data_IF_298116929230
#
_entry.id   IF_298116929230
#
_cell.length_a   1.000
_cell.length_b   1.000
_cell.length_c   1.000
_cell.angle_alpha   90.00
_cell.angle_beta   90.00
_cell.angle_gamma   90.00
#
_symmetry.space_group_name_H-M   'P 1'
#
loop_
_entity.id
_entity.type
_entity.pdbx_description
1 polymer ?
#
# COMPACT_ATOMS: atom_id res chain seq x y z
N UNK A 1 21.21 -21.38 -13.05
CA UNK A 1 20.46 -20.56 -13.29
C UNK A 1 19.11 -19.84 -12.38
N UNK A 2 19.84 -18.80 -11.09
CA UNK A 2 18.52 -18.89 -10.42
C UNK A 2 17.47 -17.63 -11.21
N UNK A 3 16.00 -18.75 -11.05
CA UNK A 3 15.02 -18.00 -11.43
C UNK A 3 15.20 -16.67 -10.06
N UNK A 4 15.20 -15.15 -10.81
CA UNK A 4 15.22 -14.41 -9.98
C UNK A 4 13.60 -14.17 -10.28
N UNK A 5 13.05 -14.48 -8.81
CA UNK A 5 11.40 -13.97 -8.00
C UNK A 5 11.39 -12.39 -8.31
N UNK A 6 10.92 -12.27 -9.61
CA UNK A 6 9.80 -10.57 -9.70
C UNK A 6 9.94 -10.19 -8.27
N UNK A 7 10.36 -8.97 -7.49
CA UNK A 7 9.94 -8.73 -6.71
C UNK A 7 8.99 -7.68 -6.84
N UNK A 8 7.47 -8.03 -7.29
CA UNK A 8 6.50 -6.98 -7.72
C UNK A 8 6.11 -6.27 -6.11
N UNK A 9 6.33 -5.49 -6.29
CA UNK A 9 6.06 -4.32 -4.93
C UNK A 9 4.77 -4.07 -4.95
N UNK A 10 3.73 -4.16 -3.55
CA UNK A 10 3.04 -3.58 -3.69
C UNK A 10 2.27 -2.62 -3.57
N UNK A 11 0.95 -2.29 -3.93
CA UNK A 11 0.65 -0.58 -4.46
C UNK A 11 1.11 0.12 -2.88
N UNK A 12 1.38 1.37 -2.59
CA UNK A 12 1.09 2.47 -1.47
C UNK A 12 -0.35 1.84 -0.80
N UNK A 13 -0.21 2.21 0.49
CA UNK A 13 -1.34 1.81 1.31
C UNK A 13 -1.94 3.13 1.27
N UNK A 14 -3.10 2.90 0.71
CA UNK A 14 -4.60 4.20 0.79
C UNK A 14 -5.60 3.10 1.34
N UNK A 15 -6.39 4.05 1.82
CA UNK A 15 -7.86 3.98 2.05
C UNK A 15 -8.18 4.37 3.76
N UNK A 16 -9.26 3.68 4.23
CA UNK A 16 -9.96 4.04 5.58
C UNK A 16 -8.55 3.87 6.54
N UNK A 17 -8.35 4.38 7.44
CA UNK A 17 -6.90 4.94 8.15
C UNK A 17 -6.91 3.92 8.90
N UNK A 18 -8.36 3.84 9.58
CA UNK A 18 -8.23 2.52 10.54
C UNK A 18 -7.64 1.37 10.56
N UNK A 19 -7.55 0.72 9.33
CA UNK A 19 -7.86 -0.23 8.49
C UNK A 19 -6.25 -0.26 8.20
N UNK A 20 -5.18 0.17 8.48
CA UNK A 20 -3.82 0.46 8.63
C UNK A 20 -3.55 -0.03 9.41
N UNK A 21 -3.92 -0.02 10.54
CA UNK A 21 -3.83 -1.25 11.40
C UNK A 21 -3.23 -2.42 11.70
N UNK A 22 -3.91 -2.97 10.76
CA UNK A 22 -3.49 -4.22 10.07
C UNK A 22 -1.85 -4.91 9.14
N UNK A 23 -1.64 -3.82 8.37
CA UNK A 23 -0.58 -3.89 7.92
C UNK A 23 0.69 -3.98 8.52
N UNK A 24 1.76 -4.92 7.72
CA UNK A 24 2.54 -5.10 8.81
C UNK A 24 1.84 -6.85 9.92
N UNK A 25 0.74 -6.83 9.70
CA UNK A 25 -0.11 -8.24 10.15
C UNK A 25 -0.08 -9.07 8.91
N UNK A 26 0.44 -10.69 9.62
CA UNK A 26 -0.19 -11.74 8.42
C UNK A 26 -1.05 -12.65 9.37
N UNK A 27 -2.40 -13.06 8.48
CA UNK A 27 -3.33 -14.13 9.26
C UNK A 27 -3.22 -15.38 8.02
N UNK A 28 -3.24 -16.55 8.92
CA UNK A 28 -3.41 -17.83 7.84
C UNK A 28 -4.34 -18.50 8.32
N UNK A 29 -4.60 -19.17 7.39
CA UNK A 29 -5.76 -20.37 7.27
C UNK A 29 -5.02 -21.68 6.70
N UNK A 30 -4.98 -22.84 7.53
CA UNK A 30 -5.00 -24.16 7.20
C UNK A 30 -6.31 -24.52 6.54
N UNK A 31 -6.21 -25.09 5.05
CA UNK A 31 -7.57 -25.33 4.54
C UNK A 31 -6.97 -27.16 3.73
N UNK A 32 -7.52 -28.10 4.16
CA UNK A 32 -7.39 -29.50 3.67
C UNK A 32 -5.18 -29.64 3.61
N UNK A 33 -4.44 -29.33 2.76
CA UNK A 33 -3.44 -29.84 2.57
C UNK A 33 -2.45 -28.11 2.46
N UNK A 34 -3.44 -27.15 2.60
CA UNK A 34 -2.84 -25.93 1.77
C UNK A 34 -2.62 -25.20 3.18
N UNK A 35 -1.77 -24.22 3.43
CA UNK A 35 -1.38 -23.27 4.71
C UNK A 35 -1.47 -21.70 3.32
N UNK A 36 -3.20 -21.31 3.75
CA UNK A 36 -3.18 -19.31 3.05
C UNK A 36 -2.64 -18.86 3.80
N UNK A 37 -1.83 -17.38 3.74
CA UNK A 37 -1.85 -16.68 4.41
C UNK A 37 -1.56 -15.23 3.80
N UNK A 38 -2.56 -14.58 4.66
CA UNK A 38 -2.76 -12.96 4.24
C UNK A 38 -2.26 -12.21 4.80
N UNK A 39 -1.51 -10.75 4.05
CA UNK A 39 -0.83 -10.00 4.97
C UNK A 39 -1.84 -8.61 4.13
N UNK A 40 -2.58 -8.69 4.67
CA UNK A 40 -2.88 -7.04 4.44
C UNK A 40 -2.31 -5.72 3.74
N UNK A 41 -2.89 -5.05 2.71
CA UNK A 41 -2.07 -4.04 1.47
C UNK A 41 -0.38 -4.44 1.39
N UNK A 42 0.02 -6.04 1.88
CA UNK A 42 1.07 -5.96 1.20
C UNK A 42 1.08 -7.65 0.25
N UNK A 43 0.80 -8.50 0.53
CA UNK A 43 0.26 -10.46 -0.61
C UNK A 43 -0.31 -11.18 0.09
N UNK A 44 -0.49 -11.93 -0.66
CA UNK A 44 -1.33 -13.27 -0.38
C UNK A 44 -0.77 -14.59 -0.84
N UNK A 45 -0.19 -15.52 0.15
CA UNK A 45 0.34 -16.88 -0.19
C UNK A 45 -0.49 -17.45 -0.05
N UNK A 46 0.05 -18.95 -0.78
CA UNK A 46 -0.49 -20.28 -0.45
C UNK A 46 1.01 -21.27 0.01
N UNK A 47 1.07 -22.14 0.91
CA UNK A 47 2.16 -23.02 1.47
C UNK A 47 1.13 -24.29 1.49
N UNK A 48 1.98 -25.56 0.41
CA UNK A 48 1.27 -26.96 0.30
C UNK A 48 2.16 -26.87 1.50
N UNK A 49 1.32 -27.81 2.90
CA UNK A 49 2.21 -28.41 3.86
C UNK A 49 2.68 -29.94 3.73
N UNK A 50 2.20 -30.34 2.76
CA UNK A 50 2.97 -31.74 2.78
C UNK A 50 4.36 -31.89 2.87
N UNK A 51 5.24 -33.02 3.33
CA UNK A 51 6.45 -33.63 3.32
C UNK A 51 7.30 -33.94 2.37
N UNK A 52 6.89 -33.02 1.08
CA UNK A 52 7.59 -33.23 -0.70
C UNK A 52 8.49 -31.92 -0.45
N UNK A 53 9.80 -32.92 -1.18
CA UNK A 53 10.94 -31.99 -1.51
C UNK A 53 10.14 -30.95 -1.95
N UNK A 54 9.41 -30.49 -2.94
CA UNK A 54 9.08 -30.06 -4.17
C UNK A 54 7.12 -29.56 -3.85
N UNK A 55 6.79 -29.34 -2.56
CA UNK A 55 6.15 -29.21 -2.29
C UNK A 55 5.54 -27.08 -2.88
N UNK A 56 4.20 -27.23 -3.10
CA UNK A 56 4.47 -25.93 -4.02
C UNK A 56 3.99 -24.80 -2.81
N UNK A 57 4.66 -23.80 -3.23
CA UNK A 57 4.98 -22.20 -2.39
C UNK A 57 4.31 -21.06 -3.30
N UNK A 58 3.30 -20.32 -3.41
CA UNK A 58 3.31 -19.23 -4.51
C UNK A 58 2.63 -17.83 -4.13
N UNK A 59 2.89 -16.86 -4.32
CA UNK A 59 2.17 -15.45 -4.55
C UNK A 59 0.69 -15.95 -5.14
N UNK A 60 -0.25 -15.53 -4.37
CA UNK A 60 -2.06 -15.62 -5.12
C UNK A 60 -2.30 -13.83 -5.44
N UNK A 61 -1.74 -13.28 -5.03
CA UNK A 61 -1.94 -11.60 -5.40
C UNK A 61 -0.92 -10.94 -4.76
N UNK A 62 -0.65 -9.32 -5.46
CA UNK A 62 -0.11 -8.33 -4.43
C UNK A 62 -1.29 -7.53 -4.66
N UNK A 63 -0.90 -6.57 -3.19
CA UNK A 63 -2.17 -5.62 -2.92
C UNK A 63 -2.14 -4.44 -4.48
N UNK A 64 -3.33 -4.39 -4.94
CA UNK A 64 -3.07 -3.56 -6.09
C UNK A 64 -4.24 -2.42 -5.91
N UNK A 65 -5.53 -2.73 -5.57
CA UNK A 65 -6.98 -1.46 -5.81
C UNK A 65 -7.70 -2.01 -4.77
N UNK A 66 -8.80 -1.19 -4.33
CA UNK A 66 -10.16 -1.60 -3.58
C UNK A 66 -10.92 -1.86 -4.64
N UNK A 67 -11.27 -2.50 -3.99
CA UNK A 67 -13.07 -2.72 -4.99
C UNK A 67 -14.29 -1.77 -4.01
N UNK A 68 -14.51 -1.12 -4.90
CA UNK A 68 -15.59 -0.10 -4.26
C UNK A 68 -16.89 -0.03 -5.29
N UNK A 69 -18.10 0.09 -4.67
CA UNK A 69 -18.94 -0.02 -5.04
C UNK A 69 -19.99 0.47 -4.19
N UNK A 70 -20.92 1.27 -4.80
CA UNK A 70 -21.94 2.20 -4.36
C UNK A 70 -21.34 3.16 -3.31
N UNK A 71 -20.07 3.83 -3.79
CA UNK A 71 -19.51 4.23 -2.68
C UNK A 71 -18.84 4.00 -1.12
N UNK A 72 -18.75 2.56 -1.54
CA UNK A 72 -18.11 2.02 -0.47
C UNK A 72 -17.38 1.30 -0.71
N UNK A 73 -15.99 0.85 0.02
CA UNK A 73 -15.07 -0.12 -0.05
C UNK A 73 -15.81 -1.26 0.47
N UNK A 74 -15.62 -2.30 -0.68
CA UNK A 74 -16.01 -3.74 -0.80
C UNK A 74 -15.07 -4.94 -0.52
N UNK A 75 -13.92 -4.40 -0.71
CA UNK A 75 -12.97 -5.47 -0.85
C UNK A 75 -12.04 -4.60 -1.19
N UNK A 76 -10.30 -5.84 -1.17
CA UNK A 76 -9.27 -5.47 -1.57
C UNK A 76 -8.63 -6.65 -2.99
N UNK A 77 -8.43 -5.91 -3.84
CA UNK A 77 -7.95 -6.63 -5.23
C UNK A 77 -6.59 -6.95 -4.87
N UNK A 78 -6.08 -7.93 -4.65
CA UNK A 78 -4.60 -8.52 -4.99
C UNK A 78 -4.28 -9.42 -6.29
N UNK A 79 -3.67 -8.58 -7.19
CA UNK A 79 -3.16 -9.00 -8.70
C UNK A 79 -2.02 -9.29 -8.63
N UNK A 80 -1.63 -9.70 -9.76
CA UNK A 80 0.22 -10.00 -10.05
C UNK A 80 0.87 -10.75 -9.21
N UNK A 81 0.15 -12.23 -8.57
CA UNK A 81 0.49 -13.43 -8.34
C UNK A 81 1.33 -14.12 -9.07
N UNK A 82 1.77 -15.66 -8.79
CA UNK A 82 2.75 -16.17 -9.66
C UNK A 82 1.56 -16.86 -10.82
N UNK A 83 2.76 -16.84 -11.84
CA UNK A 83 2.25 -17.23 -13.32
C UNK A 83 1.24 -18.62 -13.35
N UNK A 84 0.58 -18.24 -13.73
CA UNK A 84 -0.46 -19.21 -13.92
C UNK A 84 -1.42 -19.50 -15.21
N UNK A 85 -1.06 -20.43 -16.08
CA UNK A 85 -1.38 -20.36 -17.74
C UNK A 85 -0.95 -19.11 -18.42
N UNK A 86 -1.71 -18.66 -18.88
CA UNK A 86 -1.92 -17.45 -19.40
C UNK A 86 -1.91 -15.99 -19.19
N UNK A 87 -2.37 -16.26 -17.51
CA UNK A 87 -2.48 -14.87 -16.39
C UNK A 87 -1.95 -15.22 -15.39
N UNK A 88 -2.07 -14.26 -14.41
CA UNK A 88 -1.49 -14.15 -13.35
C UNK A 88 -2.13 -15.06 -11.92
N UNK A 89 -1.99 -15.07 -10.85
CA UNK A 89 -2.63 -15.19 -9.97
C UNK A 89 -3.36 -14.03 -9.63
N UNK A 90 -4.64 -13.93 -9.18
CA UNK A 90 -5.32 -12.92 -8.37
C UNK A 90 -6.39 -13.41 -7.25
N UNK A 91 -6.34 -12.74 -6.26
CA UNK A 91 -7.20 -13.02 -4.97
C UNK A 91 -7.92 -11.55 -4.47
N UNK A 92 -9.44 -11.85 -4.35
CA UNK A 92 -10.12 -11.02 -4.18
C UNK A 92 -10.78 -11.44 -2.78
N UNK A 93 -10.21 -10.37 -1.74
CA UNK A 93 -10.27 -10.19 -0.16
C UNK A 93 -11.40 -9.43 0.20
N UNK A 94 -12.68 -10.13 0.78
CA UNK A 94 -13.75 -9.23 0.58
C UNK A 94 -13.64 -9.45 2.62
N UNK A 95 -14.01 -7.98 2.91
CA UNK A 95 -13.80 -7.65 4.69
C UNK A 95 -14.93 -7.69 4.82
N UNK A 96 -15.55 -8.63 6.17
CA UNK A 96 -16.75 -9.03 7.00
C UNK A 96 -16.45 -8.69 8.26
N UNK A 97 -17.38 -8.28 9.22
CA UNK A 97 -17.56 -8.14 10.66
C UNK A 97 -17.02 -8.80 11.09
N UNK A 98 -16.02 -9.55 12.09
CA UNK A 98 -15.86 -10.57 12.54
C UNK A 98 -15.48 -10.29 14.40
N UNK A 99 -15.23 -10.65 14.99
CA UNK A 99 -15.09 -10.29 16.53
C UNK A 99 -13.36 -10.78 16.91
N UNK A 100 -12.30 -11.24 15.56
CA UNK A 100 -11.25 -11.26 15.92
C UNK A 100 -10.54 -10.79 14.52
N UNK A 101 -9.40 -10.33 14.18
CA UNK A 101 -9.41 -10.45 12.97
C UNK A 101 -8.25 -11.63 12.42
N UNK A 102 -9.22 -12.49 11.89
CA UNK A 102 -8.59 -13.76 10.98
C UNK A 102 -9.06 -13.96 9.58
N UNK A 103 -8.38 -14.79 8.48
CA UNK A 103 -9.05 -15.27 7.36
C UNK A 103 -9.88 -16.52 7.59
N UNK A 104 -10.86 -16.49 7.31
CA UNK A 104 -11.92 -16.91 7.95
C UNK A 104 -12.13 -17.83 6.75
N UNK A 105 -12.32 -18.01 5.37
CA UNK A 105 -12.68 -18.47 4.38
C UNK A 105 -11.59 -18.58 2.99
N UNK A 106 -11.48 -19.48 2.19
CA UNK A 106 -10.48 -19.36 1.19
C UNK A 106 -11.05 -20.26 -0.14
N UNK A 107 -11.18 -19.73 -1.01
CA UNK A 107 -11.87 -20.79 -2.29
C UNK A 107 -11.22 -20.48 -3.53
N UNK A 108 -11.16 -21.42 -4.43
CA UNK A 108 -10.74 -20.83 -5.94
C UNK A 108 -12.13 -21.08 -6.58
N UNK A 109 -12.94 -20.21 -7.15
CA UNK A 109 -14.06 -19.97 -7.28
C UNK A 109 -14.03 -20.23 -9.09
N UNK A 110 -12.56 -20.32 -9.64
CA UNK A 110 -12.27 -20.27 -10.93
C UNK A 110 -10.92 -20.34 -11.08
N UNK A 111 -10.21 -21.16 -11.81
CA UNK A 111 -8.63 -21.71 -12.13
C UNK A 111 -7.94 -20.20 -12.10
N UNK A 112 -6.92 -19.87 -10.90
CA UNK A 112 -6.08 -19.22 -11.12
C UNK A 112 -6.58 -17.96 -10.17
N UNK A 113 -7.73 -17.73 -9.91
CA UNK A 113 -8.58 -16.59 -9.01
C UNK A 113 -9.21 -17.19 -8.11
N UNK A 114 -8.84 -16.15 -6.70
CA UNK A 114 -8.98 -16.92 -5.40
C UNK A 114 -10.29 -15.68 -5.01
N UNK A 115 -11.15 -16.23 -3.79
CA UNK A 115 -11.66 -15.55 -3.28
C UNK A 115 -11.06 -16.04 -1.96
N UNK A 116 -11.07 -14.59 -1.03
CA UNK A 116 -10.93 -14.84 0.54
C UNK A 116 -11.94 -13.66 1.33
N UNK A 117 -12.40 -14.81 2.25
CA UNK A 117 -13.40 -13.83 3.11
C UNK A 117 -12.09 -13.18 4.45
N UNK A 118 -11.95 -12.34 4.72
CA UNK A 118 -11.38 -11.67 5.92
C UNK A 118 -12.41 -10.95 7.15
N UNK A 119 -12.05 -11.72 8.21
CA UNK A 119 -13.15 -11.38 9.56
C UNK A 119 -11.99 -10.55 10.02
N UNK A 120 -12.80 -9.12 10.92
CA UNK A 120 -12.16 -7.89 11.63
C UNK A 120 -13.13 -7.13 12.31
N UNK A 121 -13.28 -6.64 13.34
CA UNK A 121 -13.95 -5.68 14.11
C UNK A 121 -13.54 -4.23 13.40
N UNK A 122 -12.60 -4.14 12.79
CA UNK A 122 -12.70 -2.75 12.00
C UNK A 122 -13.66 -2.54 11.29
N UNK A 123 -14.13 -3.52 10.47
CA UNK A 123 -15.46 -3.10 10.15
C UNK A 123 -16.60 -3.43 10.18
N UNK A 124 -16.80 -3.28 11.97
CA UNK A 124 -18.54 -3.74 12.13
C UNK A 124 -19.04 -2.18 12.75
N UNK A 125 -18.41 -1.34 12.15
CA UNK A 125 -19.53 0.07 12.37
C UNK A 125 -20.13 0.11 10.92
N UNK A 126 -21.44 0.34 10.38
CA UNK A 126 -22.06 0.62 9.34
C UNK A 126 -20.96 1.45 8.29
N UNK A 127 -20.71 2.74 9.04
CA UNK A 127 -20.01 3.78 8.58
C UNK A 127 -18.26 3.40 8.28
N UNK A 128 -17.95 2.20 8.90
CA UNK A 128 -16.29 2.07 8.50
C UNK A 128 -16.06 2.04 6.74
N UNK A 129 -16.99 1.20 6.38
CA UNK A 129 -15.98 1.44 4.39
C UNK A 129 -16.85 2.54 3.68
N UNK A 130 -17.10 3.81 4.70
CA UNK A 130 -17.57 4.83 3.49
C UNK A 130 -16.44 5.33 3.01
N UNK A 131 -16.61 5.55 1.35
CA UNK A 131 -15.39 6.09 0.80
C UNK A 131 -15.40 7.33 0.92
N UNK A 132 -16.61 8.00 1.57
CA UNK A 132 -16.38 9.66 1.63
C UNK A 132 -16.10 10.50 2.52
N UNK A 133 -15.93 9.81 3.56
CA UNK A 133 -15.29 10.13 4.99
C UNK A 133 -13.52 9.67 4.91
N UNK A 134 -13.48 8.63 4.09
CA UNK A 134 -12.00 7.75 3.46
C UNK A 134 -11.11 9.23 3.02
N UNK A 135 -11.87 10.10 2.15
CA UNK A 135 -11.22 11.03 1.46
C UNK A 135 -10.61 11.89 2.19
N UNK A 136 -8.95 12.81 1.61
CA UNK A 136 -8.74 13.69 2.12
C UNK A 136 -9.54 14.57 1.95
N UNK A 137 -9.86 15.70 2.95
CA UNK A 137 -10.76 17.06 2.81
C UNK A 137 -10.62 17.74 1.22
N UNK A 138 -9.75 17.79 0.72
CA UNK A 138 -9.44 18.34 -0.91
C UNK A 138 -10.05 17.33 -1.71
N UNK A 139 -10.36 16.36 -1.66
CA UNK A 139 -11.15 15.44 -2.42
C UNK A 139 -12.53 15.39 -1.89
N UNK A 140 -13.10 15.55 -1.01
CA UNK A 140 -13.94 15.60 -0.21
C UNK A 140 -14.65 17.11 -0.50
N UNK A 141 -14.02 17.90 -0.63
CA UNK A 141 -14.48 19.01 -1.70
C UNK A 141 -14.68 18.60 -3.03
N UNK A 142 -13.71 18.47 -3.76
CA UNK A 142 -14.63 18.21 -5.25
C UNK A 142 -15.65 17.25 -5.87
N UNK A 143 -15.56 16.28 -4.85
CA UNK A 143 -16.83 15.25 -4.42
C UNK A 143 -17.34 16.26 -4.40
N UNK A 144 -17.97 17.21 -3.67
CA UNK A 144 -19.58 17.89 -2.79
C UNK A 144 -19.24 18.81 -4.50
N UNK A 145 -18.76 19.18 -5.39
CA UNK A 145 -19.11 19.91 -6.27
C UNK A 145 -19.46 19.38 -6.92
N UNK A 146 -18.86 17.76 -7.43
CA UNK A 146 -19.88 16.99 -8.16
C UNK A 146 -21.13 16.27 -7.89
N UNK A 147 -21.20 16.53 -7.03
CA UNK A 147 -22.74 16.40 -6.26
C UNK A 147 -24.06 17.29 -6.61
N UNK A 148 -23.14 18.59 -6.56
CA UNK A 148 -24.09 20.08 -6.76
C UNK A 148 -24.07 20.01 -8.24
N UNK A 149 -22.92 19.71 -8.46
CA UNK A 149 -23.15 19.95 -10.62
C UNK A 149 -24.01 18.91 -11.25
N UNK A 150 -24.26 17.77 -10.41
CA UNK A 150 -25.26 16.34 -10.70
C UNK A 150 -26.66 17.24 -10.26
N UNK A 151 -27.09 17.68 -9.14
CA UNK A 151 -27.82 18.19 -9.02
C UNK A 151 -28.50 19.75 -9.63
N UNK A 152 -27.90 19.97 -10.21
CA UNK A 152 -27.71 21.86 -10.90
C UNK A 152 -28.08 20.81 -12.45
N UNK A 153 -28.11 20.09 -12.72
CA UNK A 153 -27.95 19.15 -14.05
C UNK A 153 -27.00 20.01 -14.83
N UNK A 154 -26.10 19.99 -14.43
CA UNK A 154 -24.76 20.19 -15.15
C UNK A 154 -24.09 18.91 -16.08
N UNK A 155 -24.43 18.08 -15.40
CA UNK A 155 -23.68 16.87 -15.78
C UNK A 155 -24.32 15.09 -15.54
N UNK A 156 -24.38 14.59 -16.88
CA UNK A 156 -25.38 13.37 -16.62
C UNK A 156 -24.84 12.23 -15.46
N UNK A 157 -25.41 11.34 -14.91
CA UNK A 157 -25.19 10.11 -14.43
C UNK A 157 -24.19 9.59 -14.65
N UNK A 158 -23.54 9.60 -16.42
CA UNK A 158 -22.26 8.57 -16.92
C UNK A 158 -21.66 9.78 -16.17
N UNK A 159 -21.17 10.70 -16.30
CA UNK A 159 -20.38 11.93 -16.24
C UNK A 159 -19.81 12.24 -14.65
N UNK A 160 -20.87 12.19 -14.21
CA UNK A 160 -20.82 12.08 -12.23
C UNK A 160 -19.88 10.46 -12.04
N UNK A 161 -20.28 9.67 -12.31
CA UNK A 161 -19.55 8.20 -12.37
C UNK A 161 -18.31 8.44 -12.78
N UNK A 162 -17.58 9.25 -14.18
CA UNK A 162 -16.60 9.12 -14.24
C UNK A 162 -15.68 10.00 -13.30
N UNK A 163 -16.67 11.20 -12.99
CA UNK A 163 -16.29 12.17 -11.58
C UNK A 163 -15.46 11.37 -10.76
N UNK A 164 -16.28 10.73 -10.09
CA UNK A 164 -15.78 10.07 -9.00
C UNK A 164 -14.91 8.66 -9.04
N UNK A 165 -14.87 8.62 -10.38
CA UNK A 165 -13.74 7.54 -10.70
C UNK A 165 -12.53 7.96 -10.35
N UNK A 166 -12.64 9.45 -10.78
CA UNK A 166 -11.36 9.90 -11.54
C UNK A 166 -10.48 10.17 -9.89
N UNK A 167 -11.77 11.09 -8.78
CA UNK A 167 -11.04 11.03 -7.38
C UNK A 167 -10.83 9.90 -7.07
N UNK A 168 -11.22 8.22 -7.07
CA UNK A 168 -10.63 7.55 -6.32
C UNK A 168 -9.59 7.33 -6.74
N UNK A 169 -9.00 7.49 -8.28
CA UNK A 169 -7.71 7.07 -8.85
C UNK A 169 -6.78 8.25 -7.87
N UNK A 170 -7.01 9.40 -7.89
CA UNK A 170 -6.32 10.33 -7.37
C UNK A 170 -6.28 10.34 -6.08
N UNK A 171 -7.10 9.68 -5.32
CA UNK A 171 -7.15 9.39 -3.57
C UNK A 171 -6.05 7.72 -3.54
N UNK A 172 -5.63 7.42 -4.82
CA UNK A 172 -4.94 5.98 -4.80
C UNK A 172 -5.67 5.12 -4.26
N UNK A 173 -7.00 5.00 -4.31
CA UNK A 173 -8.03 3.69 -4.32
C UNK A 173 -8.18 2.90 -5.11
N UNK A 174 -8.51 3.15 -6.85
CA UNK A 174 -8.52 2.54 -7.82
C UNK A 174 -6.78 3.02 -8.48
N UNK A 175 -6.54 1.66 -9.38
CA UNK A 175 -5.55 1.94 -10.49
C UNK A 175 -6.28 2.68 -11.70
N UNK A 176 -5.60 3.19 -12.33
CA UNK A 176 -5.78 4.25 -13.48
C UNK A 176 -5.54 2.77 -14.63
N UNK A 177 -6.19 3.10 -15.97
CA UNK A 177 -6.29 1.93 -16.85
C UNK A 177 -4.97 2.08 -17.44
N UNK A 178 -3.68 2.83 -17.57
CA UNK A 178 -2.77 2.88 -17.88
C UNK A 178 -1.34 2.08 -16.47
N UNK A 179 -1.78 2.11 -15.54
CA UNK A 179 -1.18 1.38 -14.28
C UNK A 179 -1.13 0.24 -14.41
N UNK A 180 -2.91 -0.38 -14.40
CA UNK A 180 -3.30 -1.50 -14.60
C UNK A 180 -2.78 -2.64 -16.00
N UNK A 181 -2.42 -1.67 -17.55
CA UNK A 181 -1.70 -2.36 -18.51
C UNK A 181 0.09 -1.87 -18.10
N UNK A 182 0.43 -1.24 -17.84
CA UNK A 182 2.36 -1.34 -17.41
C UNK A 182 2.71 -2.58 -16.48
N UNK A 183 1.45 -3.12 -15.83
CA UNK A 183 2.53 -4.17 -15.56
C UNK A 183 2.20 -5.87 -16.07
N UNK A 184 1.52 -5.02 -17.34
CA UNK A 184 1.33 -6.50 -18.06
C UNK A 184 2.20 -6.70 -19.61
N UNK A 185 3.09 -5.29 -19.39
CA UNK A 185 3.73 -5.24 -20.52
C UNK A 185 4.36 -3.76 -20.03
N UNK A 186 5.97 -4.64 -19.00
CA UNK A 186 6.69 -4.29 -19.02
C UNK A 186 8.27 -4.14 -19.93
N UNK A 187 7.74 -3.04 -21.14
CA UNK A 187 8.54 -2.75 -21.85
C UNK A 187 8.65 -1.08 -22.12
N UNK A 188 8.85 -0.85 -20.98
CA UNK A 188 9.06 0.95 -20.89
C UNK A 188 8.59 1.64 -19.92
N UNK A 189 9.08 1.39 -18.43
CA UNK A 189 9.78 2.75 -17.43
C UNK A 189 11.04 2.61 -17.50
N UNK A 190 11.14 3.27 -18.08
CA UNK A 190 13.17 3.21 -17.97
C UNK A 190 13.20 3.79 -16.67
N UNK A 191 13.37 3.09 -15.86
CA UNK A 191 14.45 3.15 -14.51
C UNK A 191 15.72 3.26 -15.34
N UNK A 192 16.44 4.12 -15.11
CA UNK A 192 17.85 4.16 -16.15
C UNK A 192 18.97 3.10 -15.08
N UNK A 193 18.19 1.53 -15.83
CA UNK A 193 19.44 0.92 -14.49
C UNK A 193 21.05 0.88 -15.50
N UNK A 194 22.10 1.32 -14.09
CA UNK A 194 23.05 2.28 -14.83
C UNK A 194 23.75 0.63 -14.70
N UNK A 195 24.67 0.04 -15.80
CA UNK A 195 25.17 -0.89 -16.08
C UNK A 195 26.73 -1.26 -15.23
N UNK A 196 27.04 0.46 -15.01
CA UNK A 196 28.57 0.57 -15.31
C UNK A 196 28.57 2.20 -13.49
N UNK A 197 29.33 2.23 -12.55
CA UNK A 197 29.11 3.48 -11.55
C UNK A 197 29.47 4.57 -12.38
N UNK A 198 30.08 4.77 -13.28
CA UNK A 198 31.10 5.70 -13.76
C UNK A 198 29.38 6.35 -14.44
N UNK A 199 28.39 5.34 -15.68
CA UNK A 199 27.18 5.56 -16.20
C UNK A 199 26.34 6.29 -14.77
N UNK A 200 25.80 6.15 -14.02
CA UNK A 200 25.59 6.23 -12.63
C UNK A 200 26.15 7.74 -12.19
N UNK A 201 26.99 7.84 -11.84
CA UNK A 201 27.60 8.96 -11.54
C UNK A 201 26.93 10.42 -12.72
N UNK A 202 27.51 10.00 -13.98
CA UNK A 202 27.37 11.28 -15.00
C UNK A 202 25.81 11.21 -15.27
N UNK A 203 24.92 10.38 -14.71
CA UNK A 203 23.68 10.96 -15.06
C UNK A 203 23.35 11.71 -13.96
N UNK A 204 23.73 11.22 -12.57
CA UNK A 204 23.65 11.92 -11.58
C UNK A 204 24.03 13.14 -11.50
N UNK A 205 25.30 13.87 -12.02
CA UNK A 205 25.50 14.84 -12.83
C UNK A 205 24.65 15.66 -13.43
N UNK A 206 24.05 15.38 -14.02
CA UNK A 206 23.31 15.62 -15.59
C UNK A 206 21.90 15.54 -14.45
N UNK A 207 21.45 15.24 -14.00
CA UNK A 207 20.67 15.24 -12.96
C UNK A 207 20.27 16.70 -12.04
N UNK A 208 21.60 16.48 -11.44
CA UNK A 208 21.83 17.67 -10.50
C UNK A 208 21.41 18.94 -11.09
N UNK A 209 22.44 19.15 -12.58
CA UNK A 209 22.67 20.49 -13.18
C UNK A 209 20.96 20.83 -13.73
N UNK A 210 20.19 19.79 -13.97
CA UNK A 210 18.90 20.20 -14.24
C UNK A 210 17.96 20.37 -12.80
N UNK A 211 17.88 19.51 -11.87
CA UNK A 211 17.17 20.65 -10.70
C UNK A 211 18.05 22.07 -10.37
N UNK A 212 19.34 22.41 -10.45
CA UNK A 212 19.47 23.73 -10.46
C UNK A 212 18.86 24.90 -11.35
N UNK A 213 18.69 24.15 -12.98
CA UNK A 213 17.96 24.88 -13.88
C UNK A 213 16.66 25.35 -13.33
N UNK A 214 16.04 24.22 -13.34
CA UNK A 214 14.16 24.12 -12.61
C UNK A 214 13.97 24.99 -11.40
N UNK A 215 15.27 24.45 -10.40
CA UNK A 215 14.81 25.75 -8.96
C UNK A 215 15.16 27.19 -9.91
N UNK A 216 16.22 27.30 -10.54
CA UNK A 216 16.44 28.78 -10.85
C UNK A 216 14.87 29.38 -11.33
N UNK A 217 14.32 28.73 -12.49
CA UNK A 217 13.31 28.98 -13.25
C UNK A 217 11.84 29.33 -12.39
N UNK A 218 11.58 28.19 -11.16
CA UNK A 218 10.97 28.26 -10.29
C UNK A 218 11.44 29.85 -9.30
N UNK A 219 12.16 30.46 -8.61
CA UNK A 219 12.83 31.27 -8.13
C UNK A 219 12.47 32.60 -9.07
N UNK A 220 12.49 32.52 -10.46
CA UNK A 220 12.27 33.74 -10.92
C UNK A 220 10.80 33.67 -11.32
N UNK A 221 10.45 32.96 -11.20
CA UNK A 221 8.41 32.72 -11.10
C UNK A 221 7.82 32.75 -9.72
N UNK A 222 8.41 33.33 -9.36
CA UNK A 222 8.02 33.48 -7.66
C UNK A 222 7.14 32.13 -7.14
N UNK A 223 7.36 31.09 -7.41
CA UNK A 223 6.74 29.83 -6.89
C UNK A 223 7.53 29.08 -6.37
N UNK A 224 7.56 29.17 -4.77
CA UNK A 224 8.17 28.11 -3.52
C UNK A 224 8.50 26.80 -4.01
N UNK A 225 9.42 26.31 -3.92
CA UNK A 225 10.10 24.98 -4.14
C UNK A 225 10.17 24.35 -2.71
N UNK A 226 8.76 23.22 -2.40
CA UNK A 226 9.21 22.82 -0.89
C UNK A 226 10.43 21.29 -1.34
N UNK A 227 11.48 21.39 -0.81
CA UNK A 227 12.16 20.07 -0.99
C UNK A 227 11.29 18.55 0.20
N UNK A 228 11.09 17.84 -0.37
CA UNK A 228 10.50 16.02 0.13
C UNK A 228 11.95 15.95 0.87
N UNK A 229 11.56 15.87 2.80
CA UNK A 229 12.65 15.39 3.24
C UNK A 229 12.97 13.97 3.34
N UNK A 230 14.27 13.85 3.01
CA UNK A 230 14.99 13.10 2.89
C UNK A 230 15.43 12.41 4.28
N UNK A 231 15.32 10.81 4.71
CA UNK A 231 15.59 10.60 5.99
C UNK A 231 17.46 10.11 5.96
N UNK A 232 18.06 10.87 6.58
CA UNK A 232 18.97 10.62 7.08
C UNK A 232 19.62 9.56 7.86
N UNK A 233 20.22 8.01 7.29
CA UNK A 233 21.41 7.23 7.62
C UNK A 233 22.46 7.60 7.83
N UNK A 234 23.09 8.18 8.28
CA UNK A 234 24.87 7.94 8.25
C UNK A 234 25.15 7.40 9.98
N UNK A 235 25.73 6.20 9.97
CA UNK A 235 27.41 5.45 10.45
C UNK A 235 27.86 5.89 11.44
N UNK A 236 27.92 4.26 12.07
CA UNK A 236 29.02 4.05 12.54
C UNK A 236 30.09 4.98 12.74
N UNK A 237 30.03 5.08 14.02
CA UNK A 237 32.23 5.54 14.66
C UNK A 237 32.52 4.82 15.80
N UNK A 238 33.35 4.10 15.18
CA UNK A 238 34.24 3.19 15.87
C UNK A 238 35.29 3.81 17.31
N UNK A 239 35.26 3.01 18.36
CA UNK A 239 36.09 3.49 20.01
C UNK A 239 37.16 4.14 20.00
N UNK A 240 36.70 5.20 20.65
CA UNK A 240 38.40 6.07 21.29
C UNK A 240 38.19 5.93 23.07
N UNK A 241 38.43 4.72 24.12
CA UNK A 241 38.49 5.33 25.71
C UNK A 241 40.15 6.28 25.37
N UNK A 242 40.06 7.19 26.47
CA UNK A 242 40.68 6.58 27.59
C UNK A 242 39.65 7.19 29.08
N UNK A 243 39.62 5.96 30.31
CA UNK A 243 39.66 6.17 31.47
C UNK A 243 39.50 7.94 32.34
N UNK A 244 38.87 7.56 33.66
CA UNK A 244 38.68 7.38 34.85
C UNK A 244 37.78 7.96 35.32
N UNK A 245 37.18 7.42 36.45
CA UNK A 245 36.10 7.68 37.59
C UNK A 245 35.70 9.02 37.50
N UNK A 246 34.35 9.42 38.19
CA UNK A 246 33.88 9.56 39.82
C UNK A 246 32.69 9.26 39.72
N UNK A 247 32.34 8.80 40.49
CA UNK A 247 30.68 8.49 41.11
C UNK A 247 29.76 9.74 41.87
N UNK A 248 28.99 9.49 41.61
CA UNK A 248 27.99 10.44 42.44
C UNK A 248 26.68 10.34 42.19
N UNK A 249 25.55 10.25 43.35
CA UNK A 249 24.51 9.45 43.20
C UNK A 249 23.33 10.42 43.59
N UNK A 250 22.47 10.41 43.16
CA UNK A 250 21.34 10.88 43.62
C UNK A 250 19.82 10.69 42.78
N UNK A 251 18.94 9.91 43.23
CA UNK A 251 17.78 9.78 43.85
C UNK A 251 16.79 10.26 43.17
N UNK A 252 16.18 9.27 42.91
CA UNK A 252 14.40 9.74 42.35
C UNK A 252 13.86 9.63 43.66
N UNK A 253 12.38 10.63 43.86
CA UNK A 253 11.51 9.85 44.71
C UNK A 253 10.14 9.81 44.09
N UNK A 254 8.97 9.08 44.55
CA UNK A 254 8.08 8.56 43.46
C UNK A 254 6.61 9.48 43.77
N UNK A 255 5.91 8.88 42.98
CA UNK A 255 4.32 9.53 42.87
C UNK A 255 3.30 9.43 44.20
N UNK A 256 2.76 10.08 44.33
CA UNK A 256 2.01 10.04 45.28
C UNK A 256 0.25 10.64 44.72
N UNK A 257 -0.28 9.01 44.55
CA UNK A 257 -1.96 8.85 44.32
C UNK A 257 -2.53 9.32 46.11
N UNK A 258 -3.84 10.27 45.95
CA UNK A 258 -4.35 10.43 46.94
C UNK A 258 -6.07 11.27 46.63
N UNK A 259 -6.60 10.29 46.91
CA UNK A 259 -8.42 10.19 46.23
C UNK A 259 -8.81 11.04 47.38
N UNK A 260 -10.31 11.63 46.96
CA UNK A 260 -11.35 12.32 47.77
C UNK A 260 -10.99 13.61 48.10
N UNK A 261 -12.09 14.88 47.72
CA UNK A 261 -13.60 14.62 47.68
C UNK A 261 -14.09 15.59 47.05
#
# INVERSE_FOLDING_TARGET
MSLVLQESHPSSSSGPVHLSRLSGKCFSLVESTYKYELCPFHNVTQHEQTFRWNAYSGILGIWHEWEIANNTFRGMWMRDGDSCHSRSRQSKVELTCGKTNRLAHVSEPSTCVYALTFETPLVCHPHSLLVYPALPMALQQRWDRVEQDLADELITSQGYEKSLRAIFEDAGYLKTPEQSESVQQEGGAKGLVFQTLESCNEAHKALSKEMKRLKSILTQHSLPYVKPAETSSSEHLGPRTPTDKTAELLRGDPGLRGNTL
#
